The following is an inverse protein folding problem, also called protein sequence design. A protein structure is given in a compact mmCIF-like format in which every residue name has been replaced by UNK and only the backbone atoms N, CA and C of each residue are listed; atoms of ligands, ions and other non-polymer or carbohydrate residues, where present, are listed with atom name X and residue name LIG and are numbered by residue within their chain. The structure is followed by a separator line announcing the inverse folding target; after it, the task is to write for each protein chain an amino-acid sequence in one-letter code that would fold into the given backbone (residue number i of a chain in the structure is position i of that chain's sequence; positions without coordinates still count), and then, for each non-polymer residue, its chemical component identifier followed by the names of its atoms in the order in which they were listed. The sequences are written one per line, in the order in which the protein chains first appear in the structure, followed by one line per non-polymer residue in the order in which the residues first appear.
data_IF_205753472077
#
_entry.id   IF_205753472077
#
_cell.length_a   1.000
_cell.length_b   1.000
_cell.length_c   1.000
_cell.angle_alpha   90.00
_cell.angle_beta   90.00
_cell.angle_gamma   90.00
#
_symmetry.space_group_name_H-M   'P 1'
#
loop_
_entity.id
_entity.type
_entity.pdbx_description
1 polymer ?
#
# COMPACT_ATOMS: atom_id res chain seq x y z
N UNK A 1 -7.25 2.45 4.85
CA UNK A 1 -7.74 2.05 6.22
C UNK A 1 -8.76 3.37 5.81
N UNK A 2 -9.99 3.51 6.86
CA UNK A 2 -11.14 3.72 7.07
C UNK A 2 -11.27 5.39 7.66
N UNK A 3 -11.72 6.54 6.70
CA UNK A 3 -12.67 7.71 7.93
C UNK A 3 -12.93 6.94 8.79
N UNK A 4 -12.31 7.46 10.42
CA UNK A 4 -13.04 6.95 11.83
C UNK A 4 -12.91 5.92 12.42
N UNK A 5 -11.29 5.28 11.51
CA UNK A 5 -11.01 4.45 12.18
C UNK A 5 -9.65 4.53 13.35
N UNK A 6 -9.93 4.27 14.03
CA UNK A 6 -9.05 3.95 15.42
C UNK A 6 -7.30 3.15 15.03
N UNK A 7 -6.59 3.84 14.97
CA UNK A 7 -5.19 2.95 14.58
C UNK A 7 -4.39 3.16 15.64
N UNK A 8 -3.18 1.98 15.81
CA UNK A 8 -2.45 2.18 16.73
C UNK A 8 -0.83 1.26 16.00
N UNK A 9 -0.30 1.49 16.99
CA UNK A 9 1.27 1.93 16.65
C UNK A 9 1.61 0.58 15.47
N UNK A 10 2.16 0.64 14.69
CA UNK A 10 2.44 -0.15 13.64
C UNK A 10 1.44 -0.68 12.37
N UNK A 11 0.24 -0.09 12.71
CA UNK A 11 -1.04 -0.29 11.71
C UNK A 11 -0.41 0.47 10.72
N UNK A 12 -1.40 -0.34 9.30
CA UNK A 12 -1.05 -0.20 7.78
C UNK A 12 -1.93 1.50 7.46
N UNK A 13 -1.48 2.62 7.68
CA UNK A 13 -2.30 4.00 6.82
C UNK A 13 -2.69 3.47 5.51
N UNK A 14 -1.66 3.31 5.10
CA UNK A 14 -1.58 3.36 3.31
C UNK A 14 -0.24 2.51 2.55
N UNK A 15 -0.96 1.43 1.85
CA UNK A 15 -0.40 0.45 1.18
C UNK A 15 0.31 0.74 0.26
N UNK A 16 1.20 0.55 -0.22
CA UNK A 16 2.48 0.53 -0.53
C UNK A 16 3.46 -0.71 -1.15
N UNK A 17 3.66 -0.77 -2.32
CA UNK A 17 4.22 -1.58 -3.22
C UNK A 17 5.31 -1.15 -3.79
N UNK A 18 6.56 -1.57 -3.75
CA UNK A 18 7.47 -1.09 -4.10
C UNK A 18 7.92 -2.45 -5.40
N UNK A 19 8.28 -2.58 -6.43
CA UNK A 19 9.04 -3.89 -7.04
C UNK A 19 10.25 -3.88 -6.66
N UNK A 20 11.43 -4.98 -6.44
CA UNK A 20 12.47 -5.30 -6.17
C UNK A 20 13.24 -5.42 -7.70
N UNK A 21 14.28 -5.09 -7.78
CA UNK A 21 15.06 -4.86 -8.72
C UNK A 21 15.57 -6.03 -9.12
N UNK A 22 16.03 -6.69 -10.62
CA UNK A 22 16.49 -7.69 -10.91
C UNK A 22 17.63 -8.08 -9.87
N UNK A 23 17.23 -8.21 -7.96
CA UNK A 23 18.73 -8.32 -7.63
C UNK A 23 18.76 -10.41 -8.21
N UNK A 24 20.49 -10.40 -7.91
CA UNK A 24 20.14 -12.08 -8.11
C UNK A 24 19.40 -12.63 -7.12
N UNK A 25 18.74 -13.97 -7.56
CA UNK A 25 17.69 -14.33 -6.30
C UNK A 25 18.43 -14.99 -5.39
N UNK A 26 18.58 -15.64 -4.41
CA UNK A 26 19.29 -16.28 -3.48
C UNK A 26 18.52 -18.12 -3.98
N UNK A 27 19.03 -19.06 -3.45
CA UNK A 27 18.49 -20.52 -3.82
C UNK A 27 17.30 -21.08 -3.24
N UNK A 28 17.12 -20.39 -1.99
CA UNK A 28 16.50 -20.32 -1.25
C UNK A 28 14.75 -19.91 -2.41
N UNK A 29 15.19 -18.52 -2.45
CA UNK A 29 14.00 -17.58 -3.06
C UNK A 29 13.68 -18.33 -4.94
N UNK A 30 14.64 -18.90 -5.63
CA UNK A 30 14.70 -19.82 -6.59
C UNK A 30 13.77 -20.97 -6.58
N UNK A 31 13.97 -21.50 -5.58
CA UNK A 31 13.10 -22.89 -5.12
C UNK A 31 11.95 -22.25 -4.68
N UNK A 32 11.66 -21.37 -3.98
CA UNK A 32 9.97 -20.88 -3.73
C UNK A 32 9.74 -20.52 -4.45
N UNK A 33 10.03 -19.62 -5.76
CA UNK A 33 9.43 -19.47 -7.30
C UNK A 33 9.27 -21.04 -8.16
N UNK A 34 9.78 -21.53 -7.94
CA UNK A 34 9.62 -23.21 -8.65
C UNK A 34 9.11 -23.70 -8.22
N UNK A 35 8.22 -23.44 -6.81
CA UNK A 35 7.36 -24.31 -5.96
C UNK A 35 6.06 -23.16 -6.12
N UNK A 36 5.99 -22.44 -5.52
CA UNK A 36 4.60 -21.07 -5.67
C UNK A 36 4.44 -20.55 -7.18
N UNK A 37 5.25 -20.65 -8.50
CA UNK A 37 5.37 -19.67 -9.46
C UNK A 37 5.60 -18.50 -9.27
N UNK A 38 5.80 -18.09 -10.21
CA UNK A 38 6.14 -16.21 -10.51
C UNK A 38 5.29 -15.14 -9.73
N UNK A 39 4.28 -15.83 -8.77
CA UNK A 39 3.38 -14.47 -8.72
C UNK A 39 3.95 -14.48 -6.61
N UNK A 40 4.97 -15.03 -6.05
CA UNK A 40 5.46 -14.80 -4.96
C UNK A 40 6.03 -13.85 -4.34
N UNK A 41 6.83 -12.87 -5.16
CA UNK A 41 7.85 -12.27 -4.28
C UNK A 41 8.43 -10.91 -4.80
N UNK A 42 8.29 -10.61 -6.20
CA UNK A 42 8.54 -9.23 -6.86
C UNK A 42 8.13 -7.87 -6.09
N UNK A 43 7.60 -8.13 -5.65
CA UNK A 43 7.24 -6.90 -4.76
C UNK A 43 7.45 -6.89 -3.31
N UNK A 44 8.23 -5.56 -2.81
CA UNK A 44 8.46 -5.43 -1.72
C UNK A 44 7.44 -4.17 -0.94
N UNK A 45 7.07 -4.36 0.05
CA UNK A 45 6.11 -3.69 0.99
C UNK A 45 6.68 -2.28 1.28
N UNK A 46 5.96 -1.40 1.02
CA UNK A 46 6.70 -0.34 1.57
C UNK A 46 5.47 0.79 1.82
N UNK A 47 4.64 0.01 2.84
CA UNK A 47 3.63 0.70 2.95
C UNK A 47 3.84 1.53 3.86
N UNK A 48 3.23 2.69 4.00
CA UNK A 48 2.94 3.80 5.50
C UNK A 48 2.68 3.41 6.47
N UNK A 49 3.30 3.06 7.28
CA UNK A 49 2.63 2.85 8.51
C UNK A 49 2.54 3.50 10.22
N UNK A 50 1.78 3.45 10.66
CA UNK A 50 1.83 4.37 12.61
C UNK A 50 3.26 4.34 12.94
N UNK A 51 3.55 5.35 13.64
CA UNK A 51 4.84 5.46 13.96
C UNK A 51 4.95 4.69 15.00
N UNK A 52 6.19 4.49 15.63
CA UNK A 52 5.95 3.86 17.11
C UNK A 52 5.57 5.04 18.33
N UNK A 53 4.40 4.38 18.91
CA UNK A 53 4.35 5.50 20.17
C UNK A 53 3.55 6.30 19.27
N UNK A 54 2.52 6.05 18.60
CA UNK A 54 1.37 7.17 17.68
C UNK A 54 0.44 6.20 17.93
N UNK A 55 -0.91 6.90 18.80
CA UNK A 55 -2.41 6.47 18.49
C UNK A 55 -3.59 7.70 17.92
N UNK A 56 -4.19 6.92 17.14
CA UNK A 56 -5.56 8.07 17.40
C UNK A 56 -6.70 7.66 16.25
N UNK A 57 -7.63 8.59 15.78
CA UNK A 57 -8.45 8.30 14.75
C UNK A 57 -7.94 8.59 13.37
N UNK A 58 -8.47 8.33 12.68
CA UNK A 58 -8.13 8.97 11.33
C UNK A 58 -9.56 9.82 11.20
N UNK A 59 -9.20 10.94 11.45
CA UNK A 59 -9.89 12.33 10.64
C UNK A 59 -10.70 12.16 9.21
N UNK A 60 -9.41 12.60 8.07
CA UNK A 60 -9.47 12.68 6.97
C UNK A 60 -8.47 12.33 6.26
N UNK A 61 -9.02 11.49 5.19
CA UNK A 61 -7.80 10.70 3.69
C UNK A 61 -7.70 11.93 2.32
N UNK A 62 -6.98 12.10 1.97
CA UNK A 62 -6.69 12.87 0.75
C UNK A 62 -6.03 12.45 -0.08
N UNK A 63 -6.55 12.20 -1.61
CA UNK A 63 -5.72 11.00 -2.41
C UNK A 63 -5.26 11.94 -3.69
N UNK A 64 -4.04 12.29 -3.82
CA UNK A 64 -3.53 13.26 -5.40
C UNK A 64 -3.03 11.85 -5.99
N UNK A 65 -3.68 12.37 -7.61
CA UNK A 65 -3.36 11.54 -8.23
C UNK A 65 -2.50 12.59 -9.18
N UNK A 66 -1.62 12.53 -9.71
CA UNK A 66 -0.85 12.91 -11.24
C UNK A 66 -1.68 12.71 -12.74
N UNK A 67 -1.53 13.98 -12.81
CA UNK A 67 -2.10 13.55 -14.66
C UNK A 67 -1.31 12.73 -15.53
N UNK A 68 -2.34 11.77 -16.27
CA UNK A 68 -2.24 10.88 -17.05
C UNK A 68 -2.24 9.38 -15.74
N UNK A 69 -2.13 9.26 -15.03
CA UNK A 69 -2.43 7.91 -14.17
C UNK A 69 -4.02 7.78 -14.08
N UNK A 70 -4.45 6.63 -14.45
CA UNK A 70 -5.97 5.87 -13.98
C UNK A 70 -5.66 5.89 -12.74
N UNK A 71 -7.26 6.47 -12.29
CA UNK A 71 -7.24 6.71 -10.94
C UNK A 71 -8.49 5.49 -10.58
N UNK A 72 -8.22 4.89 -9.56
CA UNK A 72 -8.88 3.88 -8.99
C UNK A 72 -9.92 4.08 -8.58
N UNK A 73 -11.46 3.23 -8.69
CA UNK A 73 -13.05 3.37 -7.95
C UNK A 73 -13.10 4.16 -7.20
N UNK A 74 -12.17 4.06 -5.84
CA UNK A 74 -11.94 4.59 -4.43
C UNK A 74 -11.46 6.04 -4.47
N UNK A 75 -10.73 6.15 -5.72
CA UNK A 75 -10.33 7.55 -5.87
C UNK A 75 -11.68 8.58 -6.70
N UNK A 76 -11.54 7.88 -7.49
CA UNK A 76 -13.37 8.49 -8.21
C UNK A 76 -14.45 8.63 -7.40
N UNK A 77 -14.70 7.66 -5.77
CA UNK A 77 -15.36 7.79 -5.38
C UNK A 77 -15.08 9.41 -4.24
N UNK A 78 -13.97 9.37 -4.42
CA UNK A 78 -13.40 10.52 -2.80
C UNK A 78 -13.60 11.60 -3.52
N UNK A 79 -13.17 11.53 -5.50
CA UNK A 79 -13.48 13.42 -6.17
C UNK A 79 -14.84 13.72 -6.16
N UNK A 80 -15.65 12.19 -6.22
CA UNK A 80 -17.15 12.78 -6.30
C UNK A 80 -17.83 13.25 -5.31
N UNK A 81 -17.36 12.96 -4.30
CA UNK A 81 -17.99 13.19 -2.92
C UNK A 81 -17.10 14.67 -2.32
N UNK A 82 -16.44 14.87 -2.58
CA UNK A 82 -15.55 16.49 -2.54
C UNK A 82 -16.41 17.62 -3.70
N UNK A 83 -16.85 17.30 -4.51
CA UNK A 83 -17.60 18.16 -6.27
C UNK A 83 -18.99 18.69 -5.39
N UNK A 84 -19.44 17.03 -4.87
CA UNK A 84 -21.08 17.64 -4.15
C UNK A 84 -20.91 18.70 -3.02
#
# INVERSE_FOLDING_TARGET
VYIGAEVQPGDILVGKITPKGESPMTPEEKLLRAIFGEKASDVRDTSMRMPPGTFGTVVEVRVFNRHGVEKDERAMAIEREEIE
#
